data_IF_927878039409
#
_entry.id   IF_927878039409
#
_cell.length_a   1.000
_cell.length_b   1.000
_cell.length_c   1.000
_cell.angle_alpha   90.00
_cell.angle_beta   90.00
_cell.angle_gamma   90.00
#
_symmetry.space_group_name_H-M   'P 1'
#
loop_
_entity.id
_entity.type
_entity.pdbx_description
1 polymer ?
#
# COMPACT_ATOMS: atom_id res chain seq x y z
N UNK A 1 17.39 8.47 -6.75
CA UNK A 1 15.50 8.54 -6.46
C UNK A 1 15.95 6.98 -5.93
N UNK A 2 14.86 6.94 -4.73
CA UNK A 2 15.08 5.47 -4.13
C UNK A 2 13.78 4.58 -4.79
N UNK A 3 14.53 3.71 -5.33
CA UNK A 3 13.18 2.79 -5.93
C UNK A 3 12.98 1.88 -5.19
N UNK A 4 11.63 1.50 -4.00
CA UNK A 4 11.39 0.69 -3.36
C UNK A 4 10.91 -0.31 -3.37
N UNK A 5 9.95 -0.04 -4.40
CA UNK A 5 9.16 -1.35 -5.52
C UNK A 5 10.19 -2.47 -5.54
N UNK A 6 11.28 -1.93 -6.65
CA UNK A 6 12.42 -2.94 -7.65
C UNK A 6 12.84 -3.59 -6.52
N UNK A 7 13.49 -2.95 -5.21
CA UNK A 7 14.14 -3.90 -4.57
C UNK A 7 13.30 -4.55 -3.70
N UNK A 8 11.70 -4.56 -3.25
CA UNK A 8 11.13 -5.19 -2.92
C UNK A 8 10.81 -6.91 -3.85
N UNK A 9 10.73 -6.54 -5.27
CA UNK A 9 10.72 -7.81 -6.31
C UNK A 9 11.78 -8.02 -5.93
N UNK A 10 12.76 -7.65 -5.97
CA UNK A 10 14.51 -8.79 -6.35
C UNK A 10 14.76 -9.59 -4.94
N UNK A 11 14.25 -8.53 -3.68
CA UNK A 11 14.08 -9.21 -2.19
C UNK A 11 13.12 -10.87 -2.71
N UNK A 12 12.09 -10.37 -2.93
CA UNK A 12 10.84 -11.51 -2.80
C UNK A 12 11.84 -12.56 -3.65
N UNK A 13 11.93 -12.56 -5.13
CA UNK A 13 12.77 -12.94 -6.32
C UNK A 13 13.79 -14.39 -5.22
N UNK A 14 14.59 -13.16 -4.68
CA UNK A 14 15.96 -13.91 -3.88
C UNK A 14 15.59 -14.77 -2.69
N UNK A 15 14.04 -14.42 -2.33
CA UNK A 15 13.46 -15.43 -1.05
C UNK A 15 13.01 -16.59 -1.31
N UNK A 16 12.43 -16.59 -2.68
CA UNK A 16 11.72 -17.72 -3.35
C UNK A 16 12.47 -18.94 -4.34
N UNK A 17 13.89 -18.48 -4.24
CA UNK A 17 14.60 -19.45 -4.92
C UNK A 17 15.43 -19.98 -3.68
N UNK A 18 15.26 -21.84 -3.82
CA UNK A 18 16.12 -22.85 -2.97
C UNK A 18 17.54 -22.59 -2.99
N UNK A 19 18.19 -22.16 -3.08
CA UNK A 19 19.90 -22.95 -3.04
C UNK A 19 20.07 -24.22 -2.82
N UNK A 20 20.80 -24.63 -3.72
CA UNK A 20 20.88 -25.98 -3.48
C UNK A 20 21.69 -26.54 -2.63
N UNK A 21 22.73 -25.84 -1.95
CA UNK A 21 24.23 -25.70 -1.58
C UNK A 21 23.82 -25.74 -0.36
N UNK A 22 22.62 -25.32 0.56
CA UNK A 22 22.54 -24.69 1.54
C UNK A 22 21.88 -25.92 2.48
N UNK A 23 22.56 -26.53 4.12
CA UNK A 23 22.07 -27.25 4.50
C UNK A 23 21.06 -27.27 4.84
N UNK A 24 20.14 -26.31 5.11
CA UNK A 24 18.73 -26.00 5.74
C UNK A 24 18.02 -25.60 4.50
N UNK A 25 17.50 -25.78 3.84
CA UNK A 25 16.23 -25.69 2.25
C UNK A 25 15.46 -25.11 2.44
N UNK A 26 15.19 -23.64 3.48
CA UNK A 26 14.55 -22.61 3.69
C UNK A 26 13.28 -21.80 2.59
N UNK A 27 12.84 -22.45 1.58
CA UNK A 27 11.74 -21.90 0.72
C UNK A 27 11.26 -20.91 1.43
N UNK A 28 11.23 -19.94 1.65
CA UNK A 28 10.33 -18.89 2.72
C UNK A 28 9.18 -18.46 1.88
N UNK A 29 9.26 -18.72 0.63
CA UNK A 29 7.86 -17.87 -0.30
C UNK A 29 7.72 -18.64 -1.34
N UNK A 30 6.90 -19.79 -1.29
CA UNK A 30 6.88 -20.90 -2.21
C UNK A 30 6.29 -20.28 -3.76
N UNK A 31 5.71 -19.09 -3.78
CA UNK A 31 4.74 -18.55 -4.97
C UNK A 31 4.59 -16.86 -4.83
N UNK A 32 4.60 -15.84 -5.02
CA UNK A 32 4.21 -14.79 -5.48
C UNK A 32 3.58 -13.88 -6.90
N UNK A 33 2.75 -13.48 -6.68
CA UNK A 33 1.81 -12.60 -7.52
C UNK A 33 2.26 -10.93 -7.68
N UNK A 34 2.69 -10.26 -8.48
CA UNK A 34 3.04 -8.55 -8.78
C UNK A 34 1.44 -8.13 -8.75
N UNK A 35 0.77 -7.27 -8.22
CA UNK A 35 0.14 -6.20 -8.61
C UNK A 35 0.20 -4.99 -8.82
N UNK A 36 0.51 -4.43 -9.77
CA UNK A 36 0.42 -2.76 -10.44
C UNK A 36 -1.10 -2.69 -10.37
N UNK A 37 -1.16 -1.33 -9.98
CA UNK A 37 -2.08 -0.19 -10.18
C UNK A 37 -1.91 0.46 -11.04
N UNK A 38 -2.31 1.12 -12.41
CA UNK A 38 -2.36 1.81 -13.35
C UNK A 38 -2.73 3.30 -12.81
N UNK A 39 -1.79 4.21 -12.56
CA UNK A 39 -2.29 5.70 -11.79
C UNK A 39 -2.52 6.76 -13.17
N UNK A 40 -2.17 6.13 -14.50
CA UNK A 40 -1.94 6.57 -15.84
C UNK A 40 -3.23 7.72 -16.28
N UNK A 41 -4.39 7.23 -16.31
CA UNK A 41 -5.39 8.19 -15.97
C UNK A 41 -5.82 9.40 -15.17
N UNK A 42 -5.04 9.80 -14.36
CA UNK A 42 -4.54 10.59 -13.44
C UNK A 42 -3.29 11.46 -13.65
N UNK A 43 -2.34 10.78 -13.82
CA UNK A 43 -1.09 11.48 -14.38
C UNK A 43 -0.60 10.75 -15.86
N UNK A 44 -1.20 11.62 -17.10
CA UNK A 44 -1.04 11.51 -18.37
C UNK A 44 0.92 11.31 -18.38
N UNK A 45 1.52 11.73 -17.83
CA UNK A 45 2.95 11.71 -17.98
C UNK A 45 3.45 10.29 -17.25
N UNK A 46 2.62 9.11 -16.83
CA UNK A 46 3.01 7.30 -16.55
C UNK A 46 2.50 6.89 -17.65
N UNK A 47 1.32 6.85 -18.72
CA UNK A 47 0.87 6.04 -20.00
C UNK A 47 1.75 5.50 -20.35
N UNK A 48 2.90 6.32 -20.63
CA UNK A 48 3.82 5.61 -21.94
C UNK A 48 4.88 4.43 -20.68
N UNK A 49 4.54 4.87 -19.52
CA UNK A 49 5.34 3.79 -18.48
C UNK A 49 4.90 2.59 -18.13
N UNK A 50 3.39 2.69 -17.96
CA UNK A 50 3.09 1.40 -17.82
C UNK A 50 3.20 0.23 -18.45
N UNK A 51 3.16 0.15 -19.47
CA UNK A 51 3.04 -0.40 -20.93
C UNK A 51 4.79 -0.72 -20.76
N UNK A 52 5.66 0.34 -20.78
CA UNK A 52 6.86 -0.37 -20.40
C UNK A 52 6.79 -1.64 -19.64
N UNK A 53 6.84 -0.86 -18.32
CA UNK A 53 6.70 -1.52 -17.19
C UNK A 53 6.48 -3.33 -17.05
N UNK A 54 5.30 -3.38 -17.70
CA UNK A 54 4.64 -4.23 -18.14
C UNK A 54 6.11 -5.56 -18.47
N UNK A 55 6.54 -4.90 -19.94
CA UNK A 55 7.26 -5.48 -20.73
C UNK A 55 8.62 -6.02 -19.91
N UNK A 56 8.97 -4.96 -19.21
CA UNK A 56 10.11 -5.27 -18.66
C UNK A 56 10.24 -5.88 -17.50
N UNK A 57 9.26 -6.59 -17.22
CA UNK A 57 8.61 -7.25 -15.65
C UNK A 57 8.54 -8.29 -16.34
N UNK A 58 7.74 -8.86 -17.75
CA UNK A 58 7.76 -10.01 -18.22
C UNK A 58 9.40 -10.63 -18.52
N UNK A 59 10.21 -9.64 -18.87
CA UNK A 59 11.70 -9.67 -19.30
C UNK A 59 12.65 -10.27 -17.71
N UNK A 60 12.62 -9.53 -17.04
CA UNK A 60 13.27 -10.01 -15.78
C UNK A 60 12.96 -10.86 -14.94
N UNK A 61 11.44 -10.43 -14.67
CA UNK A 61 10.60 -11.88 -13.20
C UNK A 61 9.77 -12.18 -13.50
N UNK A 62 10.22 -13.39 -14.96
CA UNK A 62 8.85 -14.18 -15.42
C UNK A 62 9.04 -15.24 -14.42
N UNK A 63 9.30 -15.35 -13.03
CA UNK A 63 8.86 -16.01 -11.90
C UNK A 63 7.88 -16.18 -10.88
N UNK A 64 7.67 -14.51 -11.71
CA UNK A 64 6.11 -14.01 -10.88
C UNK A 64 5.24 -13.63 -12.28
N UNK A 65 3.74 -14.03 -11.60
CA UNK A 65 2.58 -13.71 -12.40
C UNK A 65 2.33 -12.12 -12.10
N UNK A 66 1.83 -11.40 -13.31
CA UNK A 66 1.63 -10.22 -13.25
C UNK A 66 0.28 -9.52 -13.59
N UNK A 67 0.01 -9.11 -12.25
CA UNK A 67 -1.16 -7.48 -13.30
C UNK A 67 -1.32 -6.82 -12.90
N UNK A 68 -2.17 -5.72 -13.65
CA UNK A 68 -2.35 -4.79 -13.90
C UNK A 68 -3.73 -4.51 -13.81
N UNK A 69 -3.98 -3.68 -12.89
CA UNK A 69 -5.68 -3.20 -12.72
C UNK A 69 -5.57 -1.34 -13.26
N UNK A 70 -6.23 -0.84 -13.96
CA UNK A 70 -6.59 0.40 -14.45
C UNK A 70 -7.09 1.25 -12.84
N UNK A 71 -6.88 2.31 -12.88
CA UNK A 71 -6.79 2.95 -11.48
C UNK A 71 -8.65 3.61 -11.97
N UNK A 72 -9.26 3.58 -12.77
CA UNK A 72 -10.40 3.76 -13.03
C UNK A 72 -11.48 2.64 -12.93
N UNK A 73 -11.21 1.00 -12.42
CA UNK A 73 -11.56 0.19 -12.78
C UNK A 73 -12.43 0.04 -11.05
N UNK A 74 -11.50 0.77 -10.31
CA UNK A 74 -12.05 0.55 -9.26
C UNK A 74 -13.88 1.24 -8.93
N UNK A 75 -14.61 1.90 -10.28
CA UNK A 75 -15.53 1.83 -10.54
C UNK A 75 -16.28 0.77 -11.37
N UNK A 76 -15.61 -0.01 -11.20
CA UNK A 76 -16.25 -1.27 -12.01
C UNK A 76 -16.77 -2.60 -11.02
N UNK A 77 -17.97 -3.21 -11.97
CA UNK A 77 -18.23 -4.42 -11.00
C UNK A 77 -17.62 -5.69 -10.57
N UNK A 78 -16.10 -5.55 -10.84
CA UNK A 78 -15.54 -6.16 -10.06
C UNK A 78 -15.45 -5.90 -8.43
N UNK A 79 -15.11 -4.36 -8.13
CA UNK A 79 -14.50 -3.53 -7.05
C UNK A 79 -15.76 -3.39 -5.93
N UNK A 80 -16.59 -2.60 -7.34
CA UNK A 80 -18.19 -1.93 -6.27
C UNK A 80 -19.18 -3.26 -5.89
N UNK A 81 -19.06 -4.55 -6.36
CA UNK A 81 -20.08 -5.62 -5.61
C UNK A 81 -19.53 -6.12 -4.42
N UNK A 82 -18.66 -5.55 -3.29
CA UNK A 82 -18.10 -5.99 -2.42
C UNK A 82 -18.79 -4.99 -1.25
N UNK A 83 -20.16 -4.22 -1.57
CA UNK A 83 -20.08 -3.06 -0.52
C UNK A 83 -18.90 -2.97 0.14
N UNK A 84 -17.85 -2.98 0.28
CA UNK A 84 -16.30 -2.71 1.11
C UNK A 84 -15.56 -1.44 0.83
N UNK A 85 -15.71 -1.12 -0.55
CA UNK A 85 -15.68 0.29 -0.79
C UNK A 85 -15.89 1.16 -0.01
N UNK A 86 -17.29 0.96 0.11
CA UNK A 86 -17.99 2.45 0.69
C UNK A 86 -17.96 2.22 2.09
N UNK A 87 -17.36 0.89 2.59
CA UNK A 87 -17.75 0.95 4.17
C UNK A 87 -15.83 1.17 4.57
N UNK A 88 -14.86 1.15 4.08
CA UNK A 88 -13.29 1.40 3.74
C UNK A 88 -13.45 3.25 3.89
N UNK A 89 -14.32 3.57 3.07
CA UNK A 89 -14.34 5.13 2.76
C UNK A 89 -15.12 5.67 3.87
N UNK A 90 -16.27 4.73 4.49
CA UNK A 90 -17.13 5.12 5.99
C UNK A 90 -15.73 5.04 7.25
N UNK A 91 -15.11 3.97 6.83
CA UNK A 91 -14.62 3.52 8.48
C UNK A 91 -13.29 4.01 8.83
N UNK A 92 -12.77 5.01 7.23
CA UNK A 92 -11.65 6.02 7.25
C UNK A 92 -12.09 6.91 7.75
N UNK A 93 -13.63 8.15 7.59
CA UNK A 93 -13.70 9.00 7.74
C UNK A 93 -14.03 8.93 9.63
N UNK A 94 -13.58 7.94 10.06
CA UNK A 94 -13.27 8.20 12.19
C UNK A 94 -14.88 8.92 13.00
N UNK A 95 -15.65 9.42 12.38
CA UNK A 95 -16.83 9.85 12.56
C UNK A 95 -17.05 11.36 13.02
N UNK A 96 -15.69 11.72 11.67
CA UNK A 96 -16.04 13.62 11.50
C UNK A 96 -16.16 13.79 9.97
N UNK A 97 -17.34 14.42 9.83
CA UNK A 97 -17.58 15.15 8.82
C UNK A 97 -16.32 15.40 7.55
N UNK A 98 -15.59 15.09 7.41
CA UNK A 98 -15.35 14.73 6.27
C UNK A 98 -15.84 14.54 4.86
N UNK A 99 -15.47 15.71 4.25
CA UNK A 99 -16.65 15.92 2.74
C UNK A 99 -15.69 15.07 1.81
N UNK A 100 -14.69 14.34 1.74
CA UNK A 100 -14.10 13.84 0.84
C UNK A 100 -14.86 12.50 0.29
N UNK A 101 -15.33 12.08 1.77
CA UNK A 101 -16.41 10.76 1.79
C UNK A 101 -17.60 11.31 0.68
N UNK A 102 -18.06 12.46 1.34
CA UNK A 102 -19.27 12.73 0.22
C UNK A 102 -18.92 13.01 -1.44
N UNK A 103 -18.22 13.62 -1.81
CA UNK A 103 -17.63 13.67 -2.94
C UNK A 103 -17.22 12.33 -3.67
N UNK A 104 -16.83 11.49 -2.93
CA UNK A 104 -16.77 9.97 -3.59
C UNK A 104 -18.38 9.28 -3.71
N UNK A 105 -19.13 9.85 -2.77
CA UNK A 105 -20.52 9.05 -2.73
C UNK A 105 -21.14 9.96 -3.86
N UNK A 106 -21.16 11.08 -3.92
CA UNK A 106 -21.69 11.85 -4.77
C UNK A 106 -21.44 11.44 -5.99
N UNK A 107 -20.16 11.85 -6.42
CA UNK A 107 -19.52 11.10 -7.74
C UNK A 107 -20.32 9.71 -8.23
N UNK A 108 -19.93 8.63 -7.57
CA UNK A 108 -20.62 7.51 -7.62
C UNK A 108 -22.10 7.38 -7.99
N UNK A 109 -23.07 7.94 -6.98
CA UNK A 109 -24.24 7.79 -7.09
C UNK A 109 -24.87 8.75 -8.57
N UNK A 110 -24.39 9.65 -9.09
CA UNK A 110 -24.34 10.47 -10.16
C UNK A 110 -23.90 10.33 -11.21
N UNK A 111 -23.21 9.40 -11.70
CA UNK A 111 -22.51 9.10 -12.85
C UNK A 111 -22.33 7.74 -13.51
N UNK A 112 -24.17 7.17 -13.57
CA UNK A 112 -24.48 5.79 -13.66
C UNK A 112 -23.84 5.51 -15.93
N UNK A 113 -24.06 7.08 -16.00
CA UNK A 113 -23.89 7.18 -17.75
C UNK A 113 -22.01 7.59 -18.19
N UNK A 114 -21.42 7.42 -17.40
CA UNK A 114 -19.96 8.24 -17.78
C UNK A 114 -19.11 6.52 -17.69
N UNK A 115 -17.96 7.25 -18.63
CA UNK A 115 -17.20 6.19 -18.70
C UNK A 115 -16.05 6.29 -17.42
N UNK A 116 -15.73 5.13 -16.92
CA UNK A 116 -14.98 5.03 -15.67
C UNK A 116 -14.34 6.07 -15.39
N UNK A 117 -12.91 6.54 -16.68
CA UNK A 117 -12.16 7.20 -16.01
C UNK A 117 -12.42 8.66 -16.21
N UNK A 118 -13.71 8.97 -16.67
CA UNK A 118 -14.51 10.37 -16.66
C UNK A 118 -14.64 10.04 -14.99
N UNK A 119 -15.22 9.74 -14.35
CA UNK A 119 -15.57 9.21 -13.39
C UNK A 119 -14.62 9.68 -12.18
N UNK A 120 -13.44 8.81 -12.54
CA UNK A 120 -11.99 9.15 -11.64
C UNK A 120 -11.77 10.50 -12.20
N UNK A 121 -11.70 11.01 -12.93
CA UNK A 121 -10.86 12.48 -13.39
C UNK A 121 -12.00 13.59 -12.55
N UNK A 122 -13.26 13.23 -12.90
CA UNK A 122 -14.05 13.95 -12.25
C UNK A 122 -14.10 14.40 -10.66
N UNK A 123 -13.80 12.78 -10.22
CA UNK A 123 -14.08 12.62 -8.29
C UNK A 123 -12.47 13.34 -7.86
N UNK A 124 -11.64 13.59 -8.61
CA UNK A 124 -10.57 13.80 -8.50
C UNK A 124 -10.68 15.62 -8.67
N UNK A 125 -11.06 15.72 -9.65
CA UNK A 125 -11.16 17.74 -9.55
C UNK A 125 -11.98 18.08 -8.53
N UNK A 126 -12.99 17.17 -8.42
CA UNK A 126 -13.82 17.83 -7.68
C UNK A 126 -13.28 18.42 -5.49
N UNK A 127 -12.53 17.65 -5.64
CA UNK A 127 -11.63 17.53 -4.35
C UNK A 127 -10.48 18.85 -4.79
N UNK A 128 -10.39 20.02 -3.57
CA UNK A 128 -9.76 20.75 -3.54
C UNK A 128 -8.42 20.88 -2.91
N UNK A 129 -8.61 19.99 -1.54
CA UNK A 129 -7.14 19.96 -1.01
C UNK A 129 -6.26 19.17 -1.80
N UNK A 130 -5.21 19.16 -1.30
CA UNK A 130 -3.73 18.37 -2.35
C UNK A 130 -3.89 16.92 -1.23
N UNK A 131 -4.12 17.33 0.12
CA UNK A 131 -3.75 16.35 1.37
C UNK A 131 -5.32 15.10 0.85
N UNK A 132 -6.19 15.88 0.82
CA UNK A 132 -7.02 14.70 0.21
C UNK A 132 -7.73 13.63 -0.77
N UNK A 133 -6.75 14.51 -1.61
CA UNK A 133 -6.53 13.15 -2.89
C UNK A 133 -5.61 12.38 -2.98
N UNK A 134 -4.59 12.49 -2.37
CA UNK A 134 -3.37 11.80 -1.63
C UNK A 134 -4.24 10.68 -0.50
N UNK A 135 -4.32 11.12 0.46
CA UNK A 135 -5.55 10.02 1.08
C UNK A 135 -6.63 9.43 0.33
N UNK A 136 -7.30 9.90 -0.21
CA UNK A 136 -8.07 9.28 -1.17
C UNK A 136 -7.56 8.24 -2.11
N UNK A 137 -6.58 8.95 -3.21
CA UNK A 137 -5.53 7.84 -4.32
C UNK A 137 -5.20 6.88 -2.65
N UNK A 138 -4.61 6.96 -1.89
CA UNK A 138 -4.35 5.47 -1.19
C UNK A 138 -5.09 5.12 -0.75
N UNK A 139 -6.46 5.34 -0.23
CA UNK A 139 -7.61 4.29 -0.15
C UNK A 139 -7.98 3.75 -0.78
N UNK A 140 -8.39 3.96 -2.12
CA UNK A 140 -8.61 3.74 -3.49
C UNK A 140 -7.64 2.30 -4.03
N UNK A 141 -6.02 2.44 -4.10
CA UNK A 141 -5.21 1.71 -3.94
C UNK A 141 -5.58 0.50 -3.29
N UNK A 142 -5.73 0.88 -2.15
CA UNK A 142 -5.57 -0.21 -1.06
C UNK A 142 -6.66 -1.25 -0.70
N UNK A 143 -7.81 -0.61 -0.96
CA UNK A 143 -9.03 -1.50 -1.40
C UNK A 143 -9.15 -2.21 -2.58
N UNK A 144 -8.11 -1.36 -3.81
CA UNK A 144 -7.95 -2.82 -4.89
C UNK A 144 -6.64 -3.30 -5.05
N UNK A 145 -6.02 -3.56 -3.56
CA UNK A 145 -5.11 -4.65 -3.45
C UNK A 145 -5.83 -5.70 -2.42
N UNK A 146 -6.53 -4.85 -1.57
CA UNK A 146 -7.29 -6.35 -1.09
C UNK A 146 -8.22 -6.81 -1.51
N UNK A 147 -9.03 -6.22 -2.71
CA UNK A 147 -9.86 -7.07 -3.27
C UNK A 147 -8.90 -7.58 -4.38
N UNK A 148 -7.90 -7.88 -4.73
CA UNK A 148 -7.20 -8.60 -5.29
C UNK A 148 -6.69 -9.64 -5.06
N UNK A 149 -6.16 -9.62 -4.05
CA UNK A 149 -5.60 -10.25 -3.01
C UNK A 149 -6.76 -11.45 -2.57
N UNK A 150 -7.57 -10.92 -2.09
CA UNK A 150 -9.30 -11.85 -2.41
C UNK A 150 -9.19 -12.69 -3.47
N UNK A 151 -9.04 -12.19 -4.13
CA UNK A 151 -9.51 -12.68 -5.48
C UNK A 151 -8.99 -13.94 -5.55
N UNK A 152 -8.13 -13.51 -5.63
CA UNK A 152 -6.52 -14.49 -6.21
C UNK A 152 -6.04 -15.41 -4.70
N UNK A 153 -7.27 -15.33 -3.45
CA UNK A 153 -6.83 -16.68 -2.51
C UNK A 153 -5.54 -16.02 -1.25
N UNK A 154 -5.26 -14.94 -1.66
CA UNK A 154 -3.80 -14.59 -1.24
C UNK A 154 -4.17 -14.24 0.55
N UNK A 155 -3.22 -14.92 1.25
CA UNK A 155 -3.52 -14.36 2.67
C UNK A 155 -2.73 -13.71 3.31
N UNK A 156 -1.81 -12.70 2.00
CA UNK A 156 -0.66 -11.47 2.70
C UNK A 156 -0.46 -10.65 1.54
N UNK A 157 -0.17 -9.65 1.90
CA UNK A 157 0.04 -7.71 0.94
C UNK A 157 1.42 -7.51 1.33
N UNK A 158 2.47 -7.69 0.69
CA UNK A 158 3.56 -7.16 0.79
C UNK A 158 3.65 -5.60 0.14
N UNK A 159 3.84 -4.81 0.97
CA UNK A 159 4.23 -3.13 0.89
C UNK A 159 5.52 -2.62 0.97
N UNK A 160 5.62 -2.26 -0.49
CA UNK A 160 7.29 -1.99 -0.06
C UNK A 160 7.82 -0.59 0.22
N UNK A 161 7.02 -0.47 1.65
CA UNK A 161 7.28 0.74 2.72
C UNK A 161 8.80 0.63 3.35
N UNK A 162 9.61 1.51 3.08
CA UNK A 162 11.11 1.46 3.86
C UNK A 162 10.51 2.12 4.96
N UNK A 163 11.56 1.73 6.11
CA UNK A 163 11.59 2.76 7.52
C UNK A 163 11.54 4.43 6.88
N UNK A 164 12.00 4.81 6.41
CA UNK A 164 11.99 6.05 6.14
C UNK A 164 10.60 6.49 5.53
N UNK A 165 10.11 5.88 4.83
CA UNK A 165 8.46 6.07 4.07
C UNK A 165 7.43 5.91 5.52
N UNK A 166 7.83 4.89 6.29
CA UNK A 166 7.28 4.34 7.40
C UNK A 166 7.35 5.45 8.59
N UNK A 167 8.20 6.18 8.98
CA UNK A 167 8.29 7.49 9.32
C UNK A 167 7.47 8.62 9.29
N UNK A 168 7.72 8.76 7.89
CA UNK A 168 6.85 9.99 6.86
C UNK A 168 5.24 9.58 6.78
N UNK A 169 4.83 7.99 6.81
CA UNK A 169 3.70 7.82 6.74
C UNK A 169 2.69 8.07 8.36
N UNK A 170 3.57 7.70 9.18
CA UNK A 170 3.11 7.53 10.81
C UNK A 170 3.14 9.22 11.33
N UNK A 171 3.93 9.88 10.94
CA UNK A 171 3.47 11.24 11.48
C UNK A 171 2.88 12.08 10.22
N UNK A 172 2.39 12.07 9.26
CA UNK A 172 1.57 12.30 8.43
C UNK A 172 0.21 12.10 9.04
N UNK A 173 -0.22 10.71 9.14
CA UNK A 173 -1.30 10.20 9.84
C UNK A 173 -1.53 10.83 10.89
N UNK A 174 -0.48 10.78 11.83
CA UNK A 174 -0.88 11.52 13.17
C UNK A 174 -1.11 13.11 12.73
N UNK A 175 -0.28 13.40 12.27
CA UNK A 175 -0.92 15.15 11.90
C UNK A 175 -2.19 15.58 11.00
N UNK A 176 -2.83 14.10 10.44
CA UNK A 176 -4.55 14.26 10.10
C UNK A 176 -5.30 13.89 10.84
N UNK A 177 -4.72 13.52 12.08
CA UNK A 177 -5.68 13.40 13.44
C UNK A 177 -5.96 12.00 13.16
N UNK A 178 -5.55 11.03 12.80
CA UNK A 178 -5.74 9.68 12.49
C UNK A 178 -4.51 8.76 13.62
N UNK A 179 -4.43 9.32 14.25
CA UNK A 179 -3.48 8.97 15.54
C UNK A 179 -4.14 7.62 16.61
N UNK A 180 -5.79 7.69 16.20
CA UNK A 180 -6.52 6.77 16.78
C UNK A 180 -6.25 5.07 16.35
N UNK A 181 -6.26 5.08 14.98
CA UNK A 181 -6.16 3.63 14.36
C UNK A 181 -4.52 4.11 14.11
N UNK A 182 -3.23 4.62 13.96
CA UNK A 182 -1.63 4.59 13.51
C UNK A 182 -1.55 3.38 14.12
N UNK A 183 -1.97 2.63 15.50
CA UNK A 183 -1.25 1.77 16.36
C UNK A 183 -2.11 0.56 15.15
N UNK A 184 -2.97 0.11 14.70
CA UNK A 184 -3.58 -1.02 13.98
C UNK A 184 -2.71 -0.79 12.20
N UNK A 185 -2.32 0.57 11.61
CA UNK A 185 -1.55 0.95 10.35
C UNK A 185 -0.43 0.22 10.70
N UNK A 186 0.20 0.21 11.38
CA UNK A 186 1.88 0.23 11.99
C UNK A 186 2.12 -1.01 12.80
N UNK A 187 1.18 -1.93 13.04
CA UNK A 187 0.96 -3.27 13.73
C UNK A 187 2.22 -4.34 12.58
N UNK A 188 2.84 -5.30 13.23
CA UNK A 188 3.48 -6.14 12.68
C UNK A 188 2.72 -7.60 12.13
N UNK A 189 1.49 -7.75 12.52
CA UNK A 189 0.84 -8.74 12.07
C UNK A 189 -0.67 -7.91 12.47
N UNK A 190 -0.92 -7.01 10.91
CA UNK A 190 -2.34 -6.85 11.21
C UNK A 190 -3.02 -7.86 10.72
N UNK A 191 -3.26 -8.59 11.62
CA UNK A 191 -4.15 -9.96 11.33
C UNK A 191 -5.23 -9.05 12.16
N UNK A 192 -5.46 -8.08 13.05
CA UNK A 192 -6.79 -7.53 13.43
C UNK A 192 -7.11 -6.50 12.60
N UNK A 193 -6.83 -5.97 11.78
CA UNK A 193 -7.48 -5.05 10.31
C UNK A 193 -8.66 -6.35 9.29
N UNK A 194 -7.94 -7.12 9.05
CA UNK A 194 -8.54 -8.04 8.06
C UNK A 194 -8.47 -9.86 8.54
N UNK A 195 -9.80 -10.19 8.84
CA UNK A 195 -9.97 -11.41 9.41
C UNK A 195 -8.77 -12.77 8.66
N UNK A 196 -8.77 -12.63 7.09
CA UNK A 196 -8.70 -12.99 6.38
C UNK A 196 -7.38 -13.04 5.23
N UNK A 197 -6.43 -11.87 5.89
CA UNK A 197 -5.31 -11.43 5.36
C UNK A 197 -4.31 -10.33 6.14
N UNK A 198 -3.01 -10.91 5.66
CA UNK A 198 -2.17 -9.79 7.14
C UNK A 198 -0.90 -8.91 5.87
N UNK A 199 -1.59 -7.46 6.31
CA UNK A 199 -0.30 -6.62 5.44
C UNK A 199 1.06 -6.75 5.99
N UNK A 200 1.88 -6.81 5.47
CA UNK A 200 3.56 -7.08 5.97
C UNK A 200 4.61 -5.77 5.26
N UNK A 201 5.75 -5.62 5.65
CA UNK A 201 6.47 -4.48 5.33
C UNK A 201 7.89 -5.35 5.60
N UNK A 202 8.09 -6.05 4.72
CA UNK A 202 10.29 -6.42 5.00
C UNK A 202 10.66 -5.44 4.91
N UNK A 203 10.52 -4.72 4.46
CA UNK A 203 11.51 -3.31 4.51
C UNK A 203 11.58 -2.73 5.22
N UNK A 204 10.76 -3.10 6.85
CA UNK A 204 10.41 -1.94 7.65
C UNK A 204 11.24 -1.48 8.09
N UNK A 205 12.83 -2.20 8.41
CA UNK A 205 14.18 -1.77 9.20
C UNK A 205 15.04 -1.06 7.95
N UNK A 206 14.82 -1.24 6.58
CA UNK A 206 15.62 -0.50 5.78
C UNK A 206 15.21 1.01 5.49
N UNK A 207 16.30 2.18 5.51
CA UNK A 207 16.28 3.27 5.33
C UNK A 207 16.30 3.48 4.08
N UNK A 208 15.37 4.47 3.18
CA UNK A 208 15.13 4.88 1.73
C UNK A 208 16.61 5.07 0.94
N UNK A 209 17.95 5.66 1.72
CA UNK A 209 18.89 5.83 1.40
C UNK A 209 19.55 4.27 1.34
N UNK A 210 19.75 3.50 1.66
CA UNK A 210 20.38 2.08 2.21
C UNK A 210 19.81 0.91 1.08
N UNK A 211 18.28 1.29 0.58
CA UNK A 211 17.26 0.30 -0.57
C UNK A 211 18.11 1.25 -1.38
N UNK A 212 18.02 2.64 -2.17
CA UNK A 212 19.05 3.11 -2.85
C UNK A 212 20.25 2.70 -3.49
N UNK A 213 21.28 2.31 -2.27
CA UNK A 213 22.45 1.33 -2.41
C UNK A 213 22.31 0.11 -2.73
N UNK A 214 21.65 -0.76 -2.54
CA UNK A 214 20.93 -2.05 -3.00
C UNK A 214 20.40 -2.44 -4.33
N UNK A 215 19.77 -1.05 -4.18
CA UNK A 215 19.19 -1.12 -5.91
C UNK A 215 20.82 -0.98 -6.93
N UNK A 216 21.32 -0.31 -6.80
CA UNK A 216 22.99 0.06 -7.25
C UNK A 216 23.38 -0.99 -7.73
N UNK A 217 23.78 -1.56 -5.94
CA UNK A 217 24.76 -2.64 -6.23
C UNK A 217 24.17 -4.08 -6.68
N UNK A 218 23.10 -4.71 -6.43
CA UNK A 218 22.25 -5.31 -6.97
C UNK A 218 21.88 -5.29 -8.90
N UNK A 219 22.28 -4.21 -9.11
CA UNK A 219 22.05 -3.44 -10.48
C UNK A 219 20.41 -3.62 -10.98
N UNK A 220 19.63 -3.30 -9.91
CA UNK A 220 18.34 -3.16 -10.27
C UNK A 220 17.55 -1.71 -10.83
N UNK A 221 17.83 -1.38 -11.72
CA UNK A 221 17.41 -0.06 -12.14
C UNK A 221 16.63 -0.16 -13.17
N UNK A 222 16.06 -1.09 -13.46
CA UNK A 222 15.39 -1.68 -14.85
C UNK A 222 13.84 -1.15 -15.01
N UNK A 223 13.38 -0.95 -13.01
CA UNK A 223 11.92 -0.41 -13.21
C UNK A 223 11.94 0.71 -12.51
N UNK A 224 12.34 1.85 -12.85
CA UNK A 224 12.25 3.16 -12.30
C UNK A 224 11.32 4.06 -13.05
N UNK A 225 10.03 3.61 -13.23
CA UNK A 225 8.88 4.47 -13.16
C UNK A 225 9.15 6.07 -12.43
N UNK A 226 8.95 7.06 -12.99
CA UNK A 226 9.22 8.00 -11.94
C UNK A 226 7.63 8.12 -11.57
N UNK A 227 8.27 8.43 -9.93
CA UNK A 227 7.21 8.85 -8.80
C UNK A 227 6.21 9.81 -8.88
N UNK A 228 4.79 9.19 -9.21
CA UNK A 228 3.93 10.18 -9.24
C UNK A 228 2.92 10.58 -8.34
N UNK A 229 2.67 11.60 -7.94
CA UNK A 229 1.50 12.08 -7.08
C UNK A 229 0.96 13.24 -7.24
N UNK A 230 -0.25 14.02 -6.78
CA UNK A 230 -0.58 15.18 -6.68
C UNK A 230 -0.03 16.66 -6.03
N UNK A 231 1.19 16.12 -4.79
CA UNK A 231 1.62 17.06 -4.63
C UNK A 231 3.89 16.55 -5.42
N UNK A 232 3.45 15.77 -6.25
CA UNK A 232 5.08 15.62 -6.75
C UNK A 232 5.93 17.22 -7.44
N UNK A 233 7.09 17.05 -7.29
CA UNK A 233 7.93 18.38 -7.47
C UNK A 233 6.86 19.31 -6.84
N UNK A 234 6.29 19.80 -6.15
CA UNK A 234 5.42 20.62 -5.39
C UNK A 234 6.14 20.97 -4.25
N UNK A 235 5.91 22.62 -3.36
CA UNK A 235 6.76 22.87 -2.12
C UNK A 235 6.22 22.22 -1.24
N UNK A 236 6.93 22.08 0.04
CA UNK A 236 6.61 21.30 1.44
C UNK A 236 4.76 21.44 1.93
N UNK A 237 4.84 22.52 1.60
CA UNK A 237 3.93 22.93 2.28
C UNK A 237 2.15 23.20 1.20
N UNK A 238 2.46 22.25 0.23
CA UNK A 238 1.43 21.55 -0.19
C UNK A 238 0.60 20.99 -0.21
N UNK A 239 1.05 20.20 0.76
CA UNK A 239 0.13 19.19 1.34
C UNK A 239 0.76 18.23 3.04
N UNK A 240 -0.07 17.64 3.78
CA UNK A 240 0.61 17.22 4.98
C UNK A 240 2.24 16.06 4.63
N UNK A 241 1.52 15.12 3.60
CA UNK A 241 2.20 14.20 2.99
C UNK A 241 3.93 14.77 2.65
N UNK A 242 3.73 16.02 1.56
CA UNK A 242 4.72 16.64 1.19
C UNK A 242 5.42 17.41 2.21
N UNK A 243 4.96 17.80 3.49
CA UNK A 243 5.34 18.62 4.25
C UNK A 243 6.34 17.52 5.57
N UNK A 244 5.21 16.58 5.23
CA UNK A 244 6.02 15.53 6.64
C UNK A 244 7.33 14.80 6.03
N UNK A 245 7.04 14.69 4.79
CA UNK A 245 8.36 14.32 3.66
C UNK A 245 9.25 15.13 4.10
N UNK A 246 9.13 15.93 3.61
CA UNK A 246 10.62 17.60 3.72
C UNK A 246 10.67 17.59 4.95
N UNK A 247 10.38 16.97 6.01
CA UNK A 247 10.65 17.31 7.59
C UNK A 247 11.32 16.34 7.93
N UNK A 248 11.14 14.89 7.96
CA UNK A 248 11.88 13.30 7.90
C UNK A 248 13.10 13.23 7.45
N UNK A 249 12.96 13.80 6.01
CA UNK A 249 14.16 13.48 5.16
C UNK A 249 14.96 14.89 5.41
N UNK A 250 14.70 16.11 5.67
CA UNK A 250 15.77 16.81 6.74
C UNK A 250 16.28 16.63 7.72
N UNK A 251 15.53 16.05 8.49
CA UNK A 251 16.09 15.54 9.63
C UNK A 251 17.08 14.33 9.94
N UNK A 252 16.73 13.45 9.34
CA UNK A 252 17.21 12.11 8.68
C UNK A 252 18.66 12.34 8.16
N UNK A 253 18.91 13.43 7.28
CA UNK A 253 20.25 13.78 6.87
C UNK A 253 21.31 14.36 8.23
N UNK A 254 21.21 14.78 9.31
CA UNK A 254 21.20 15.62 10.64
C UNK A 254 21.38 14.35 11.54
N UNK A 255 20.20 13.90 11.59
CA UNK A 255 19.61 12.45 12.89
C UNK A 255 19.55 11.39 12.57
N UNK A 256 20.75 10.39 11.71
CA UNK A 256 20.41 9.17 11.04
C UNK A 256 19.57 7.89 11.86
N UNK A 257 19.63 8.39 13.47
CA UNK A 257 18.81 7.68 14.36
C UNK A 257 16.91 7.88 14.00
N UNK A 258 16.92 9.23 13.54
CA UNK A 258 15.68 9.78 14.07
C UNK A 258 14.68 8.51 13.41
N UNK A 259 14.72 7.99 11.69
CA UNK A 259 13.61 7.40 11.63
C UNK A 259 13.33 6.09 12.49
N UNK A 260 14.55 5.79 13.07
CA UNK A 260 14.76 4.31 13.68
C UNK A 260 13.87 4.38 14.80
N UNK A 261 13.99 5.74 15.48
CA UNK A 261 13.47 5.98 17.18
C UNK A 261 11.75 6.23 16.82
N UNK A 262 11.53 6.87 15.51
CA UNK A 262 9.83 7.22 15.23
C UNK A 262 9.33 5.92 15.18
N UNK A 263 9.78 5.00 14.40
CA UNK A 263 9.28 3.72 13.98
C UNK A 263 8.87 2.67 15.19
N UNK A 264 10.30 2.54 15.76
CA UNK A 264 9.98 1.93 17.45
C UNK A 264 9.07 2.82 18.66
N UNK A 265 9.44 4.05 18.52
CA UNK A 265 8.03 4.67 19.35
C UNK A 265 6.83 4.47 18.87
N UNK A 266 6.50 4.45 17.32
CA UNK A 266 4.72 4.29 17.12
C UNK A 266 4.43 2.80 17.12
N UNK A 267 5.68 1.90 17.08
CA UNK A 267 5.25 0.37 17.45
C UNK A 267 5.20 -0.21 18.66
N UNK A 268 5.14 0.71 19.54
CA UNK A 268 4.81 0.45 21.06
C UNK A 268 3.60 0.83 21.70
N UNK A 269 2.81 1.78 20.48
CA UNK A 269 1.37 2.26 20.37
C UNK A 269 0.71 0.88 20.42
N UNK A 270 0.01 0.27 21.16
CA UNK A 270 -1.47 -0.46 21.58
C UNK A 270 -2.49 -0.39 20.80
N UNK A 271 -3.54 -0.48 20.40
CA UNK A 271 -5.12 -0.16 20.35
C UNK A 271 -5.63 -0.33 21.99
N UNK A 272 -6.05 0.69 21.54
CA UNK A 272 -7.00 1.12 23.07
C UNK A 272 -8.09 -0.56 23.11
N UNK A 273 -8.35 -0.66 24.46
CA UNK A 273 -8.97 -1.89 24.64
C UNK A 273 -10.68 -1.77 24.46
N UNK A 274 -11.14 -0.37 24.46
CA UNK A 274 -12.36 -0.08 23.99
C UNK A 274 -11.98 0.42 22.44
N UNK A 275 -11.27 0.00 21.40
CA UNK A 275 -10.95 0.09 19.90
C UNK A 275 -12.91 -0.60 19.59
N UNK A 276 -13.14 -0.01 18.62
CA UNK A 276 -14.55 -0.29 17.96
C UNK A 276 -13.52 -1.12 16.86
N UNK A 277 -12.88 -2.18 15.97
CA UNK A 277 -12.37 -2.71 15.47
C UNK A 277 -13.46 -2.96 14.07
N UNK A 278 -15.13 -2.94 14.26
CA UNK A 278 -15.76 -3.12 14.09
C UNK A 278 -16.14 -1.43 13.09
N UNK A 279 -16.03 -0.42 13.54
CA UNK A 279 -15.83 0.82 13.31
C UNK A 279 -14.60 1.46 12.27
N UNK A 280 -13.48 0.77 12.59
CA UNK A 280 -12.55 1.38 12.35
C UNK A 280 -12.31 0.16 10.48
N UNK A 281 -12.49 -1.52 10.69
CA UNK A 281 -12.67 -2.01 9.89
C UNK A 281 -13.91 -2.49 9.04
N UNK A 282 -13.84 -2.98 7.69
CA UNK A 282 -15.02 -3.91 7.13
C UNK A 282 -15.35 -4.68 7.59
N UNK A 283 -16.52 -5.38 8.52
CA UNK A 283 -16.74 -6.37 8.47
C UNK A 283 -17.12 -7.35 6.98
N UNK A 284 -16.85 -8.27 7.04
CA UNK A 284 -17.08 -9.29 6.01
C UNK A 284 -17.87 -10.19 6.47
N UNK A 285 -18.84 -10.74 5.96
CA UNK A 285 -20.32 -11.67 6.58
C UNK A 285 -19.54 -13.21 6.54
N UNK A 286 -18.76 -13.91 7.97
CA UNK A 286 -20.11 -15.07 8.11
C UNK A 286 -18.92 -15.41 9.34
N UNK A 287 -20.52 -15.23 9.99
CA UNK A 287 -20.32 -16.32 11.65
C UNK A 287 -19.79 -17.48 11.84
N UNK A 288 -18.85 -17.74 11.94
CA UNK A 288 -18.29 -19.11 12.19
C UNK A 288 -17.51 -19.73 13.16
N UNK A 289 -17.68 -20.24 14.34
CA UNK A 289 -17.11 -20.30 15.88
C UNK A 289 -15.49 -19.79 15.45
N UNK A 290 -14.85 -19.18 15.98
CA UNK A 290 -13.33 -19.38 16.53
C UNK A 290 -13.23 -19.99 18.11
N UNK A 291 -12.28 -21.25 17.32
CA UNK A 291 -11.55 -21.74 18.24
C UNK A 291 -10.74 -22.20 18.69
N UNK A 292 -10.32 -22.93 16.72
CA UNK A 292 -9.13 -23.82 16.33
C UNK A 292 -7.95 -23.10 15.58
N UNK A 293 -7.71 -22.32 15.16
CA UNK A 293 -6.97 -21.86 14.22
C UNK A 293 -5.05 -20.84 15.12
N UNK A 294 -5.70 -20.72 16.26
CA UNK A 294 -4.30 -20.65 17.18
C UNK A 294 -3.20 -21.77 17.63
N UNK A 295 -3.64 -22.90 17.14
CA UNK A 295 -2.74 -24.12 17.61
C UNK A 295 -2.06 -24.67 15.65
N UNK A 296 -2.13 -24.08 14.59
CA UNK A 296 -1.92 -24.56 13.58
C UNK A 296 -0.92 -23.56 12.75
N UNK A 297 0.21 -22.87 13.06
CA UNK A 297 1.46 -22.45 12.71
C UNK A 297 2.27 -23.89 12.41
N UNK A 298 2.05 -24.38 11.60
CA UNK A 298 2.85 -25.89 10.69
C UNK A 298 3.34 -25.64 9.68
N UNK A 299 4.79 -25.80 9.74
CA UNK A 299 5.10 -25.27 8.45
C UNK A 299 4.68 -26.71 6.59
N UNK A 300 3.70 -25.87 5.85
CA UNK A 300 3.46 -26.57 4.78
C UNK A 300 2.73 -25.88 3.92
N UNK A 301 3.73 -24.88 3.31
CA UNK A 301 3.20 -24.43 1.62
C UNK A 301 1.93 -23.46 1.90
N UNK A 302 2.52 -22.42 2.37
CA UNK A 302 1.86 -21.40 2.29
C UNK A 302 1.74 -20.25 0.72
N UNK A 303 0.70 -20.26 0.11
CA UNK A 303 1.01 -19.62 -1.15
C UNK A 303 0.69 -17.93 -0.28
N UNK A 304 1.86 -16.87 -1.14
CA UNK A 304 1.87 -15.83 0.10
C UNK A 304 2.23 -14.72 -1.17
N UNK A 305 1.14 -14.08 -1.42
CA UNK A 305 1.09 -13.35 -3.09
C UNK A 305 0.06 -11.83 -3.07
N UNK A 306 0.94 -10.75 -3.02
CA UNK A 306 0.68 -9.72 -3.73
C UNK A 306 1.89 -8.74 -3.26
N UNK A 307 2.78 -8.43 -4.46
CA UNK A 307 3.63 -7.62 -3.75
C UNK A 307 2.68 -5.92 -4.80
N UNK A 308 2.59 -5.25 -3.66
CA UNK A 308 2.19 -4.25 -4.17
C UNK A 308 3.34 -3.01 -4.83
N UNK A 309 3.04 -2.89 -6.06
CA UNK A 309 3.98 -2.26 -6.84
C UNK A 309 3.32 -0.60 -6.87
N UNK A 310 3.12 -0.08 -6.18
CA UNK A 310 2.35 1.44 -5.95
C UNK A 310 3.19 1.97 -4.60
N UNK A 311 3.18 2.97 -4.22
CA UNK A 311 3.41 4.30 -4.83
C UNK A 311 3.32 5.56 -3.79
N UNK A 312 4.16 6.45 -3.45
CA UNK A 312 5.05 7.00 -4.11
C UNK A 312 6.47 7.14 -3.38
N UNK A 313 7.61 7.36 -4.54
CA UNK A 313 8.78 7.49 -3.59
C UNK A 313 9.24 8.94 -3.84
N UNK A 314 9.66 9.65 -2.95
CA UNK A 314 10.93 10.66 -3.02
C UNK A 314 12.01 10.67 -1.51
#
# INVERSE_FOLDING_TARGET
MTNERSAMVNLTKNFMRVVPSEKKKVQLIPEAIVCHIDESTLFESTAKSSEKLAQDFKQHYSEFEYFSYRLEEVFGPEFTKSDTFDKILKSISGGIENGEYEHYVKCVQSNANKSQAEQLKQLFTNIKKTTAKEDLLWNIKMEMLVTVARREGCPYIFMADSATRQAIKMISMTSKGRGYSVALDVSVDNTQSFKDLCIMRPMKDMLSKEIGFYNHFANVTQFETLPYNFSTMMPGKTSIDRLTEEFIVSIEREFPSTVSTICRTVMKLTPSANMDLAKTFVKSTSRTTMRSLLHRCHPTLLKMSVIKAETADY
#
